data_IF_432028956190
#
_entry.id   IF_432028956190
#
_cell.length_a   1.000
_cell.length_b   1.000
_cell.length_c   1.000
_cell.angle_alpha   90.00
_cell.angle_beta   90.00
_cell.angle_gamma   90.00
#
_symmetry.space_group_name_H-M   'P 1'
#
loop_
_entity.id
_entity.type
_entity.pdbx_description
1 polymer ?
#
# COMPACT_ATOMS: atom_id res chain seq x y z
N UNK A 1 5.37 26.62 7.40
CA UNK A 1 4.45 25.75 8.33
C UNK A 1 3.34 25.97 8.24
N UNK A 2 2.63 25.03 8.40
CA UNK A 2 1.25 24.84 7.60
C UNK A 2 0.67 25.26 9.10
N UNK A 3 -0.45 26.22 8.31
CA UNK A 3 -1.72 26.70 9.41
C UNK A 3 -2.20 26.01 10.44
N UNK A 4 -2.42 26.10 11.43
CA UNK A 4 -3.22 24.94 12.06
C UNK A 4 -4.65 25.52 12.36
N UNK A 5 -5.29 26.94 11.79
CA UNK A 5 -6.95 26.64 11.35
C UNK A 5 -6.96 26.04 10.14
N UNK A 6 -6.08 25.33 9.16
CA UNK A 6 -6.32 24.51 8.05
C UNK A 6 -6.25 23.58 8.10
N UNK A 7 -5.33 22.76 9.20
CA UNK A 7 -5.39 21.86 9.74
C UNK A 7 -6.86 21.07 10.55
N UNK A 8 -7.11 22.29 11.38
CA UNK A 8 -8.24 21.70 12.14
C UNK A 8 -9.23 21.90 11.24
N UNK A 9 -9.44 22.59 9.87
CA UNK A 9 -10.55 22.33 9.26
C UNK A 9 -10.46 20.74 8.35
N UNK A 10 -9.64 20.91 8.52
CA UNK A 10 -9.43 19.21 7.53
C UNK A 10 -9.60 17.95 8.38
N UNK A 11 -8.86 17.89 9.90
CA UNK A 11 -7.95 16.91 10.46
C UNK A 11 -9.02 17.34 12.03
N UNK A 12 -9.60 16.33 12.80
CA UNK A 12 -10.13 15.71 13.95
C UNK A 12 -9.37 15.35 14.71
N UNK A 13 -8.71 16.15 15.45
CA UNK A 13 -7.71 15.67 16.43
C UNK A 13 -8.73 14.89 17.89
N UNK A 14 -8.12 13.55 18.12
CA UNK A 14 -8.44 12.98 19.55
C UNK A 14 -8.02 13.41 20.79
N UNK A 15 -6.88 13.24 20.10
CA UNK A 15 -5.62 13.87 21.23
C UNK A 15 -4.23 14.44 20.06
N UNK A 16 -2.82 14.69 20.68
CA UNK A 16 -1.82 14.74 20.06
C UNK A 16 -0.84 14.00 21.14
N UNK A 17 -0.40 12.41 20.59
CA UNK A 17 0.56 12.20 21.19
C UNK A 17 2.18 12.57 21.20
N UNK A 18 2.77 13.04 22.68
CA UNK A 18 3.73 13.03 22.88
C UNK A 18 4.72 11.63 22.12
N UNK A 19 5.49 11.30 21.01
CA UNK A 19 6.01 10.82 20.31
C UNK A 19 7.69 10.63 20.34
N UNK A 20 8.42 9.89 20.37
CA UNK A 20 10.28 9.49 20.23
C UNK A 20 10.06 9.42 19.09
N UNK A 21 11.14 10.38 18.39
CA UNK A 21 11.87 10.23 17.03
C UNK A 21 11.26 9.69 15.82
N UNK A 22 9.66 10.19 15.48
CA UNK A 22 8.30 9.60 14.87
C UNK A 22 8.61 8.88 13.51
N UNK A 23 8.71 7.89 13.15
CA UNK A 23 8.22 7.87 11.66
C UNK A 23 6.97 7.53 11.38
N UNK A 24 6.53 8.45 10.37
CA UNK A 24 5.26 8.17 9.50
C UNK A 24 5.31 7.23 8.28
N UNK A 25 4.30 5.70 8.25
CA UNK A 25 3.87 5.09 7.36
C UNK A 25 2.40 5.66 6.61
N UNK A 26 2.35 5.66 5.32
CA UNK A 26 1.25 5.76 4.90
C UNK A 26 1.41 4.72 3.17
N UNK A 27 -0.10 4.34 3.41
CA UNK A 27 -0.68 3.33 2.72
C UNK A 27 -1.55 4.37 2.13
N UNK A 28 -2.32 3.96 0.79
CA UNK A 28 -3.17 4.62 -0.20
C UNK A 28 -4.15 2.95 -0.53
N UNK A 29 -5.23 3.31 -0.63
CA UNK A 29 -6.42 2.51 -1.22
C UNK A 29 -6.11 3.61 -2.91
N UNK A 30 -6.56 2.50 -4.09
CA UNK A 30 -6.60 3.18 -5.44
C UNK A 30 -6.03 2.60 -6.58
N UNK A 31 -5.39 3.45 -7.29
CA UNK A 31 -4.45 3.28 -8.28
C UNK A 31 -2.93 2.51 -7.97
N UNK A 32 -2.51 3.22 -7.27
CA UNK A 32 -0.74 2.57 -6.54
C UNK A 32 -1.10 1.64 -5.50
N UNK A 33 -2.46 0.65 -5.84
CA UNK A 33 -2.70 -0.47 -4.69
C UNK A 33 -2.50 -1.49 -4.86
N UNK A 34 -1.37 -1.72 -6.73
CA UNK A 34 -1.61 -3.48 -7.17
C UNK A 34 -1.52 -4.30 -6.58
N UNK A 35 -2.06 -6.05 -6.13
CA UNK A 35 -1.70 -6.85 -5.53
C UNK A 35 -2.03 -6.51 -3.81
N UNK A 36 -3.23 -5.44 -3.78
CA UNK A 36 -3.48 -4.72 -2.62
C UNK A 36 -2.05 -4.53 -1.38
N UNK A 37 -1.08 -4.46 -1.81
CA UNK A 37 0.13 -4.13 -1.52
C UNK A 37 -0.19 -3.35 -0.54
N UNK A 38 -0.40 -2.02 -0.67
CA UNK A 38 -0.17 -0.67 0.10
C UNK A 38 -1.28 -1.00 1.22
N UNK A 39 -2.66 -1.77 0.79
CA UNK A 39 -3.52 -1.67 1.98
C UNK A 39 -3.13 -2.87 3.00
N UNK A 40 -2.60 -4.12 2.20
CA UNK A 40 -2.65 -5.17 3.64
C UNK A 40 -1.27 -5.25 4.00
N UNK A 41 -0.18 -4.52 4.06
CA UNK A 41 0.37 -4.07 4.99
C UNK A 41 0.31 -3.39 5.92
N UNK A 42 -0.37 -2.23 5.66
CA UNK A 42 -0.86 -1.12 6.92
C UNK A 42 -1.94 -1.93 7.68
N UNK A 43 -2.71 -2.56 7.31
CA UNK A 43 -3.87 -3.62 7.61
C UNK A 43 -3.00 -4.52 8.73
N UNK A 44 -2.08 -5.15 7.65
CA UNK A 44 -1.24 -6.18 8.98
C UNK A 44 -0.49 -5.46 9.89
N UNK A 45 -0.19 -4.56 10.03
CA UNK A 45 0.46 -3.79 11.02
C UNK A 45 -0.39 -3.02 12.14
N UNK A 46 -1.74 -2.88 11.62
CA UNK A 46 -2.87 -2.53 12.27
C UNK A 46 -3.32 -3.91 13.47
N UNK A 47 -3.28 -4.89 12.39
CA UNK A 47 -4.03 -6.18 13.33
C UNK A 47 -2.70 -6.56 14.00
N UNK A 48 -1.97 -6.36 14.03
CA UNK A 48 -0.36 -6.63 15.18
C UNK A 48 -0.07 -5.87 16.25
N UNK A 49 -0.04 -4.44 15.66
CA UNK A 49 0.29 -3.91 17.01
C UNK A 49 -0.76 -2.91 17.53
N UNK A 50 -1.94 -2.72 17.01
CA UNK A 50 -3.16 -2.42 17.75
C UNK A 50 -3.07 -0.75 17.85
N UNK A 51 -2.34 -0.57 16.88
CA UNK A 51 -2.35 1.40 16.93
C UNK A 51 -3.15 2.24 17.66
N UNK A 52 -3.05 3.42 18.40
CA UNK A 52 -4.48 3.99 19.39
C UNK A 52 -4.48 5.17 17.84
N UNK A 53 -5.58 4.99 17.86
CA UNK A 53 -6.38 6.60 16.58
C UNK A 53 -6.16 7.78 17.64
N UNK A 54 -5.82 8.49 16.64
CA UNK A 54 -5.57 10.14 17.55
C UNK A 54 -6.03 11.33 16.54
N UNK A 55 -6.57 10.92 15.45
CA UNK A 55 -7.07 11.85 14.99
C UNK A 55 -7.70 11.10 13.63
N UNK A 56 -8.85 11.77 13.06
CA UNK A 56 -9.71 11.60 11.67
C UNK A 56 -9.31 12.55 11.01
N UNK A 57 -9.46 11.94 9.83
CA UNK A 57 -9.32 13.34 8.59
C UNK A 57 -11.15 13.34 7.43
N UNK A 58 -11.56 13.92 7.20
CA UNK A 58 -12.62 13.42 6.88
C UNK A 58 -12.55 13.46 5.27
N UNK A 59 -12.88 12.49 4.45
CA UNK A 59 -12.31 12.14 2.54
C UNK A 59 -13.14 12.99 1.82
N UNK A 60 -14.49 13.70 2.56
CA UNK A 60 -15.29 14.45 1.20
C UNK A 60 -14.76 15.47 0.56
N UNK A 61 -13.62 16.23 1.28
CA UNK A 61 -13.10 16.96 0.30
C UNK A 61 -12.61 17.10 -0.96
N UNK A 62 -11.82 15.52 -1.01
CA UNK A 62 -10.75 14.59 -1.77
C UNK A 62 -11.31 13.56 -2.32
N UNK A 63 -12.39 13.63 -1.80
CA UNK A 63 -13.16 12.11 -2.93
C UNK A 63 -14.43 12.46 -3.91
N UNK A 64 -14.19 11.91 -4.78
CA UNK A 64 -15.53 11.58 -6.12
C UNK A 64 -16.29 10.39 -5.72
N UNK A 65 -17.46 10.69 -5.04
CA UNK A 65 -18.30 9.65 -4.56
C UNK A 65 -19.16 9.09 -5.84
N UNK A 66 -19.27 9.62 -7.42
CA UNK A 66 -19.64 9.51 -8.27
C UNK A 66 -18.77 8.10 -8.60
N UNK A 67 -17.61 7.90 -8.42
CA UNK A 67 -16.53 6.42 -8.63
C UNK A 67 -16.56 5.66 -7.39
N UNK A 68 -16.78 6.69 -6.00
CA UNK A 68 -16.18 5.94 -5.00
C UNK A 68 -17.02 5.91 -3.90
N UNK A 69 -18.02 5.12 -4.08
CA UNK A 69 -19.48 5.44 -3.53
C UNK A 69 -19.47 4.87 -2.31
N UNK A 70 -20.11 5.73 -1.23
CA UNK A 70 -20.67 5.24 0.08
C UNK A 70 -21.04 3.91 0.23
N UNK A 71 -21.18 2.90 1.06
CA UNK A 71 -22.13 1.89 1.07
C UNK A 71 -23.31 2.27 2.39
N UNK A 72 -24.05 1.70 2.22
CA UNK A 72 -25.34 1.99 3.15
C UNK A 72 -25.90 0.71 3.42
N UNK A 73 -26.28 0.12 5.08
CA UNK A 73 -27.03 -1.26 5.04
C UNK A 73 -28.74 -0.74 5.38
N UNK A 74 -29.27 -0.83 4.44
CA UNK A 74 -30.67 -0.56 4.65
C UNK A 74 -31.32 -2.13 5.19
N UNK A 75 -32.36 -1.65 6.21
CA UNK A 75 -33.35 -2.25 6.58
C UNK A 75 -34.63 -2.20 6.92
N UNK A 76 -35.66 -3.01 6.54
CA UNK A 76 -37.29 -2.41 6.27
C UNK A 76 -37.29 -0.95 5.57
N UNK A 77 -36.08 -0.85 5.04
CA UNK A 77 -36.78 0.54 4.14
C UNK A 77 -35.54 1.72 4.82
N UNK A 78 -35.18 1.49 5.99
CA UNK A 78 -34.76 2.34 6.64
C UNK A 78 -32.90 2.46 6.42
N UNK A 79 -32.36 3.27 6.44
CA UNK A 79 -31.11 3.46 6.52
C UNK A 79 -30.34 3.21 7.79
N UNK A 80 -29.83 2.41 8.29
CA UNK A 80 -29.71 2.05 9.92
C UNK A 80 -28.24 2.52 9.78
N UNK A 81 -27.15 2.41 8.47
CA UNK A 81 -25.58 2.63 8.45
C UNK A 81 -25.22 3.16 7.59
N UNK A 82 -24.32 4.44 7.56
CA UNK A 82 -23.72 4.65 5.74
C UNK A 82 -22.36 4.61 6.61
N UNK A 83 -21.39 4.10 5.45
CA UNK A 83 -19.92 3.90 5.73
C UNK A 83 -19.71 4.98 4.76
N UNK A 84 -19.24 5.76 4.96
CA UNK A 84 -18.34 6.78 4.61
C UNK A 84 -16.26 6.13 4.94
N UNK A 85 -16.08 5.97 4.04
CA UNK A 85 -14.33 5.91 4.06
C UNK A 85 -13.98 6.89 4.86
N UNK A 86 -13.98 7.28 6.01
CA UNK A 86 -13.23 8.32 6.73
C UNK A 86 -12.08 7.37 7.30
N UNK A 87 -10.54 8.93 6.78
CA UNK A 87 -9.22 8.29 7.33
C UNK A 87 -9.14 8.18 8.56
N UNK A 88 -8.08 7.22 9.50
CA UNK A 88 -7.82 7.43 11.06
C UNK A 88 -6.14 7.88 10.52
N UNK A 89 -5.97 8.32 11.59
CA UNK A 89 -4.18 8.50 11.82
C UNK A 89 -3.83 7.70 12.94
N UNK A 90 -3.30 6.88 13.52
CA UNK A 90 -2.81 5.75 14.31
C UNK A 90 -1.99 6.31 14.84
N UNK A 91 -1.15 6.08 16.24
CA UNK A 91 0.29 5.79 16.73
C UNK A 91 0.46 4.40 17.53
N UNK A 92 1.51 3.83 17.45
CA UNK A 92 1.98 2.75 17.98
C UNK A 92 3.50 3.17 18.86
N UNK A 93 3.77 3.43 20.21
CA UNK A 93 4.61 3.68 20.97
C UNK A 93 5.55 2.23 20.95
N UNK A 94 7.01 2.67 20.13
CA UNK A 94 7.77 1.03 20.17
C UNK A 94 8.49 1.10 21.32
N UNK A 95 8.23 0.06 22.00
CA UNK A 95 8.83 -0.12 23.17
C UNK A 95 10.29 -1.01 23.40
N UNK A 96 10.25 -1.59 22.08
CA UNK A 96 11.87 -2.06 21.19
C UNK A 96 12.86 -1.26 20.49
N UNK A 97 12.21 -0.15 19.88
CA UNK A 97 13.24 -0.01 19.16
C UNK A 97 13.45 2.36 19.51
N UNK A 98 13.97 2.93 18.21
CA UNK A 98 14.03 3.80 18.58
C UNK A 98 13.40 4.66 18.34
N UNK A 99 12.50 4.30 17.66
CA UNK A 99 11.32 5.40 16.54
C UNK A 99 10.09 4.95 17.08
N UNK A 100 9.10 5.64 17.40
CA UNK A 100 7.40 5.69 17.68
C UNK A 100 6.80 5.55 15.96
N UNK A 101 5.73 4.96 16.01
CA UNK A 101 4.69 4.73 14.69
C UNK A 101 3.92 5.25 14.92
N UNK A 102 3.69 6.48 13.19
CA UNK A 102 2.59 6.90 13.00
C UNK A 102 1.95 6.13 11.67
N UNK A 103 0.58 5.86 11.48
CA UNK A 103 0.47 5.17 10.47
C UNK A 103 -0.96 5.98 10.04
N UNK A 104 -0.67 5.86 8.40
CA UNK A 104 -2.18 6.59 7.65
C UNK A 104 -2.31 5.62 6.88
N UNK A 105 -3.55 4.86 6.60
CA UNK A 105 -4.11 4.13 5.62
C UNK A 105 -5.00 4.55 5.46
N UNK A 106 -4.74 5.73 4.06
CA UNK A 106 -6.12 6.34 3.21
C UNK A 106 -6.73 5.80 1.92
N UNK A 107 -7.55 6.71 1.54
CA UNK A 107 -7.68 6.43 0.31
C UNK A 107 -6.91 7.49 -0.44
N UNK A 108 -6.26 7.17 -1.87
CA UNK A 108 -5.30 8.07 -2.74
C UNK A 108 -6.89 9.18 -3.60
N UNK A 109 -6.17 10.54 -3.10
CA UNK A 109 -7.38 11.94 -3.30
C UNK A 109 -7.69 11.68 -4.81
N UNK A 110 -8.46 11.86 -5.25
CA UNK A 110 -9.38 11.99 -6.07
C UNK A 110 -9.24 13.71 -7.17
N UNK A 111 -9.12 14.87 -5.64
CA UNK A 111 -9.21 16.27 -5.98
C UNK A 111 -7.82 17.29 -4.92
N UNK A 112 -7.89 17.84 -5.04
CA UNK A 112 -7.03 18.88 -4.22
C UNK A 112 -5.67 18.30 -3.49
N UNK A 113 -5.01 17.41 -4.52
CA UNK A 113 -3.97 16.91 -4.35
C UNK A 113 -2.59 18.01 -3.34
N UNK A 114 -2.82 19.21 -3.45
CA UNK A 114 -1.94 19.92 -3.03
C UNK A 114 -2.44 20.23 -1.44
N UNK A 115 -3.57 20.25 -1.41
CA UNK A 115 -4.39 20.76 -0.11
C UNK A 115 -4.21 19.30 0.85
N UNK A 116 -4.44 18.16 0.44
CA UNK A 116 -3.98 16.76 1.03
C UNK A 116 -2.61 16.70 1.35
N UNK A 117 -1.95 16.71 0.57
CA UNK A 117 -0.22 16.89 0.88
C UNK A 117 -0.29 18.38 2.16
N UNK A 118 -0.33 19.38 1.51
CA UNK A 118 0.08 20.03 3.20
C UNK A 118 -0.85 20.06 4.10
N UNK A 119 -1.84 19.17 4.23
CA UNK A 119 -2.30 18.30 5.58
C UNK A 119 -1.68 17.22 6.12
N UNK A 120 -0.95 16.58 4.99
CA UNK A 120 0.00 15.63 6.14
C UNK A 120 1.14 16.03 6.55
N UNK A 121 1.83 16.73 5.65
CA UNK A 121 3.09 17.85 6.02
C UNK A 121 2.54 18.75 7.20
N UNK A 122 1.45 19.28 7.81
CA UNK A 122 1.05 19.73 8.79
C UNK A 122 1.19 18.83 9.91
N UNK A 123 0.33 17.66 10.02
CA UNK A 123 0.27 16.47 10.66
C UNK A 123 1.69 16.23 10.94
N UNK A 124 2.57 15.90 9.98
CA UNK A 124 3.77 15.42 10.35
C UNK A 124 4.33 16.55 10.93
N UNK A 125 4.77 17.63 10.87
CA UNK A 125 5.18 18.71 11.45
C UNK A 125 4.83 19.40 12.79
N UNK A 126 3.32 18.62 13.14
CA UNK A 126 3.09 18.91 14.54
C UNK A 126 3.57 17.66 15.29
N UNK A 127 3.64 16.18 14.85
CA UNK A 127 4.11 15.47 15.37
C UNK A 127 5.37 15.00 15.36
N UNK A 128 6.10 15.94 14.95
CA UNK A 128 7.78 16.31 14.93
C UNK A 128 8.13 14.95 14.37
N UNK A 129 7.75 13.98 13.32
CA UNK A 129 8.17 13.29 12.27
C UNK A 129 9.22 13.36 11.64
N UNK A 130 10.40 12.64 12.01
CA UNK A 130 11.70 12.58 11.22
C UNK A 130 11.92 11.87 10.34
N UNK A 131 10.87 10.83 9.61
CA UNK A 131 10.94 10.50 8.07
C UNK A 131 9.43 10.10 7.66
N UNK A 132 9.33 9.93 6.52
CA UNK A 132 8.05 9.52 5.90
C UNK A 132 7.97 8.54 4.99
N UNK A 133 7.56 7.18 5.21
CA UNK A 133 7.49 6.69 4.26
C UNK A 133 6.19 6.53 3.20
N UNK A 134 6.04 6.10 2.21
CA UNK A 134 4.73 5.49 1.37
C UNK A 134 4.89 4.33 0.93
N UNK A 135 4.28 3.57 1.04
CA UNK A 135 3.73 2.14 0.64
C UNK A 135 3.20 1.87 -0.45
N UNK A 136 3.13 1.53 -1.39
CA UNK A 136 3.01 1.41 -3.21
C UNK A 136 2.73 0.05 -3.77
N UNK A 137 2.00 -0.49 -4.38
CA UNK A 137 1.87 -1.56 -5.18
C UNK A 137 2.14 -1.39 -6.60
N UNK A 138 2.71 -2.25 -7.13
CA UNK A 138 2.66 -1.97 -8.96
C UNK A 138 2.57 -3.08 -9.34
N UNK A 139 1.83 -3.56 -10.24
CA UNK A 139 1.57 -4.83 -11.07
C UNK A 139 3.13 -4.75 -11.53
N UNK A 140 3.74 -5.89 -12.19
CA UNK A 140 5.30 -6.38 -12.88
C UNK A 140 4.68 -7.49 -13.22
N UNK A 141 5.79 -8.00 -14.36
CA UNK A 141 6.18 -9.18 -15.00
C UNK A 141 7.14 -10.09 -13.89
N UNK A 142 6.64 -10.33 -12.97
CA UNK A 142 7.05 -11.13 -12.01
C UNK A 142 6.31 -12.14 -11.77
N UNK A 143 7.14 -13.66 -11.11
CA UNK A 143 6.78 -14.85 -10.94
C UNK A 143 6.19 -15.13 -9.49
N UNK A 144 5.16 -15.32 -9.10
CA UNK A 144 5.17 -15.68 -7.69
C UNK A 144 5.98 -16.61 -6.85
N UNK A 145 7.07 -17.40 -7.34
CA UNK A 145 7.79 -17.90 -6.97
C UNK A 145 9.05 -17.65 -6.82
N UNK A 146 9.24 -16.14 -7.15
CA UNK A 146 10.31 -15.83 -7.44
C UNK A 146 10.28 -14.86 -6.15
N UNK A 147 12.07 -14.33 -5.32
CA UNK A 147 11.84 -13.38 -4.31
C UNK A 147 11.41 -12.28 -4.68
N UNK A 148 10.40 -11.72 -3.83
CA UNK A 148 9.91 -10.27 -3.59
C UNK A 148 10.41 -9.71 -3.84
N UNK A 149 10.51 -8.36 -4.63
CA UNK A 149 11.28 -7.16 -5.50
C UNK A 149 10.32 -6.12 -4.74
N UNK A 150 11.45 -5.11 -4.49
CA UNK A 150 10.91 -4.20 -4.18
C UNK A 150 11.81 -2.71 -4.68
N UNK A 151 10.92 -1.18 -5.44
CA UNK A 151 11.24 -0.32 -5.60
C UNK A 151 11.39 0.80 -4.92
N UNK A 152 11.87 1.74 -5.37
CA UNK A 152 12.37 3.18 -4.26
C UNK A 152 12.27 4.11 -5.19
N UNK A 153 11.48 5.44 -4.12
CA UNK A 153 11.14 6.91 -5.65
C UNK A 153 11.68 7.02 -4.21
N UNK A 154 12.37 8.38 -3.93
CA UNK A 154 12.96 9.31 -2.91
C UNK A 154 13.14 10.67 -2.96
N UNK A 155 12.36 11.67 -2.35
CA UNK A 155 12.77 13.28 -2.08
C UNK A 155 14.06 13.58 -2.16
N UNK A 156 15.01 12.68 -2.16
CA UNK A 156 16.37 12.51 -2.06
C UNK A 156 17.20 11.70 -2.40
N UNK A 157 18.56 11.73 -3.29
CA UNK A 157 19.41 11.00 -3.80
C UNK A 157 20.18 10.19 -2.54
N UNK A 158 20.18 10.80 -1.71
CA UNK A 158 21.40 10.79 -0.14
C UNK A 158 19.89 9.27 -0.12
N UNK A 159 18.92 9.45 0.57
CA UNK A 159 17.82 8.37 0.76
C UNK A 159 17.72 7.10 0.21
N UNK A 160 17.98 7.33 -1.58
CA UNK A 160 18.14 6.22 -2.35
C UNK A 160 19.19 5.62 -2.50
N UNK A 161 19.94 6.21 -1.84
CA UNK A 161 21.86 5.55 -1.84
C UNK A 161 21.21 4.95 -0.24
N UNK A 162 21.25 5.41 0.75
CA UNK A 162 20.78 5.08 1.90
C UNK A 162 19.81 3.45 2.21
N UNK A 163 18.71 3.68 1.62
CA UNK A 163 17.87 2.54 1.45
C UNK A 163 18.46 1.12 1.18
N UNK A 164 18.73 1.60 -0.10
CA UNK A 164 19.58 0.34 -1.22
C UNK A 164 20.93 -0.16 -0.12
N UNK A 165 21.43 0.27 0.35
CA UNK A 165 22.42 -0.05 0.93
C UNK A 165 22.24 -0.78 2.30
N UNK A 166 21.19 -0.10 3.01
CA UNK A 166 20.38 -1.50 4.33
C UNK A 166 19.84 -2.63 3.33
N UNK A 167 19.15 -2.20 2.43
CA UNK A 167 18.41 -3.69 1.83
C UNK A 167 18.64 -3.83 0.43
N UNK A 168 19.31 -5.17 0.13
CA UNK A 168 19.79 -5.46 -1.28
C UNK A 168 18.65 -5.81 -1.90
N UNK A 169 16.93 -6.07 -1.81
CA UNK A 169 15.99 -6.21 -2.50
C UNK A 169 15.49 -5.39 -3.08
N UNK A 170 15.63 -3.68 -2.16
CA UNK A 170 15.25 -2.46 -2.68
C UNK A 170 16.13 -1.67 -3.89
N UNK A 171 15.43 -1.55 -4.93
CA UNK A 171 16.00 -1.14 -6.34
C UNK A 171 15.67 0.36 -6.74
N UNK A 172 16.23 1.20 -7.01
CA UNK A 172 15.69 2.38 -7.43
C UNK A 172 14.88 2.00 -8.85
N UNK A 173 13.94 2.62 -8.69
CA UNK A 173 13.14 2.77 -9.76
C UNK A 173 13.44 3.96 -10.99
N UNK A 174 13.06 3.96 -12.39
CA UNK A 174 13.28 4.91 -13.45
C UNK A 174 11.78 4.94 -14.03
N UNK A 175 11.65 5.61 -14.19
CA UNK A 175 10.17 5.70 -14.36
C UNK A 175 9.98 7.49 -15.38
N UNK A 176 8.93 7.28 -16.28
CA UNK A 176 8.27 9.00 -17.39
C UNK A 176 6.83 8.19 -17.28
N UNK A 177 5.97 9.02 -17.03
CA UNK A 177 4.64 8.98 -17.41
C UNK A 177 3.49 9.24 -16.10
N UNK A 178 2.22 8.78 -15.82
CA UNK A 178 1.44 9.44 -15.06
C UNK A 178 1.68 8.84 -13.54
N UNK A 179 1.30 9.76 -12.63
CA UNK A 179 2.05 9.54 -11.42
C UNK A 179 0.75 9.41 -10.24
N UNK A 180 0.68 9.06 -9.39
CA UNK A 180 -0.06 8.66 -7.96
C UNK A 180 0.30 9.84 -7.32
N UNK A 181 -1.02 9.92 -5.85
CA UNK A 181 -0.58 11.24 -5.19
C UNK A 181 0.84 10.45 -4.34
N UNK A 182 1.46 9.74 -4.27
CA UNK A 182 2.98 9.49 -3.25
C UNK A 182 3.71 10.25 -4.28
N UNK A 183 3.81 10.30 -5.52
CA UNK A 183 5.33 11.35 -5.93
C UNK A 183 4.81 12.75 -5.38
N UNK A 184 3.75 13.28 -5.65
CA UNK A 184 3.11 14.81 -5.28
C UNK A 184 3.53 14.86 -3.33
N UNK A 185 3.87 13.59 -2.95
CA UNK A 185 4.15 13.91 -1.44
C UNK A 185 5.68 13.77 -1.46
N UNK A 186 6.19 12.79 -1.83
CA UNK A 186 7.55 13.34 -2.05
C UNK A 186 8.47 14.64 -2.40
N UNK A 187 7.44 15.27 -3.37
CA UNK A 187 7.72 16.75 -3.53
C UNK A 187 7.37 17.16 -2.38
N UNK A 188 6.39 17.66 -2.01
CA UNK A 188 5.81 18.35 -1.15
C UNK A 188 7.09 18.25 0.19
N UNK A 189 7.03 16.81 0.82
CA UNK A 189 7.95 16.48 1.75
C UNK A 189 9.34 17.18 1.74
N UNK A 190 10.15 17.15 0.35
CA UNK A 190 11.66 17.73 -0.33
C UNK A 190 11.54 18.99 -0.10
N UNK A 191 10.28 19.81 -0.43
CA UNK A 191 9.82 21.41 -0.17
C UNK A 191 9.80 21.62 1.53
N UNK A 192 9.01 21.04 2.03
CA UNK A 192 8.80 21.07 3.17
C UNK A 192 10.72 20.85 4.22
N UNK A 193 11.49 19.80 3.89
CA UNK A 193 12.68 19.64 4.60
C UNK A 193 12.44 18.20 5.36
N UNK A 194 11.50 17.34 4.93
CA UNK A 194 11.32 16.13 5.60
C UNK A 194 11.64 15.17 4.71
N UNK A 195 12.43 14.14 5.30
CA UNK A 195 13.01 12.96 4.83
C UNK A 195 12.01 12.19 3.74
N UNK A 196 11.78 11.70 3.39
CA UNK A 196 10.86 10.89 2.27
C UNK A 196 11.06 10.22 1.36
N UNK A 197 10.65 8.65 1.40
CA UNK A 197 11.00 7.92 0.66
C UNK A 197 9.06 7.21 0.14
N UNK A 198 9.29 6.46 -1.47
CA UNK A 198 8.26 5.36 -1.55
C UNK A 198 8.53 3.79 -1.61
N UNK A 199 7.97 3.00 -1.36
CA UNK A 199 8.28 1.61 -1.43
C UNK A 199 7.73 1.07 -2.31
N UNK A 200 7.76 0.48 -3.35
CA UNK A 200 6.86 -0.23 -4.53
C UNK A 200 7.13 -1.60 -4.44
N UNK A 201 6.42 -2.57 -3.70
CA UNK A 201 5.91 -3.98 -3.81
C UNK A 201 5.58 -4.50 -5.05
N UNK A 202 6.56 -5.36 -6.10
CA UNK A 202 6.50 -5.90 -7.33
C UNK A 202 5.12 -7.01 -7.36
N UNK A 203 4.06 -7.05 -7.21
CA UNK A 203 3.24 -7.88 -7.77
C UNK A 203 2.81 -9.16 -8.87
N UNK A 204 2.70 -9.76 -9.07
CA UNK A 204 2.42 -10.71 -10.26
C UNK A 204 1.08 -9.67 -10.98
N UNK A 205 1.12 -9.75 -12.28
CA UNK A 205 -0.17 -9.02 -12.89
C UNK A 205 -1.49 -10.19 -12.72
N UNK A 206 -1.15 -11.42 -12.81
CA UNK A 206 -2.27 -12.29 -12.27
C UNK A 206 -2.63 -12.83 -10.91
N UNK A 207 -2.09 -11.83 -10.32
CA UNK A 207 -2.86 -11.97 -9.09
C UNK A 207 -3.08 -10.63 -8.19
N UNK A 208 -4.44 -11.15 -7.07
CA UNK A 208 -5.67 -10.07 -6.74
C UNK A 208 -4.18 -9.55 -5.31
N UNK A 209 -3.90 -10.48 -4.63
CA UNK A 209 -3.10 -10.21 -3.66
C UNK A 209 -2.21 -11.28 -3.54
N UNK A 210 -0.66 -10.90 -2.44
CA UNK A 210 0.18 -11.76 -2.18
C UNK A 210 1.06 -11.00 -1.12
N UNK A 211 0.26 -12.21 -0.38
CA UNK A 211 0.89 -12.12 1.08
C UNK A 211 2.68 -12.42 1.28
N UNK A 212 3.35 -12.45 0.36
CA UNK A 212 4.98 -12.80 0.00
C UNK A 212 5.52 -11.39 -0.12
N UNK A 213 4.80 -10.59 -1.00
CA UNK A 213 5.12 -9.37 -0.90
C UNK A 213 4.90 -8.27 0.47
N UNK A 214 3.89 -8.55 1.04
CA UNK A 214 3.45 -7.83 2.07
C UNK A 214 4.68 -8.10 3.37
N UNK A 215 4.72 -9.35 3.08
CA UNK A 215 5.82 -9.96 3.94
C UNK A 215 7.46 -9.22 3.73
N UNK A 216 7.80 -9.20 2.72
CA UNK A 216 8.81 -8.78 2.19
C UNK A 216 8.60 -6.62 2.72
N UNK A 217 7.58 -6.63 2.82
CA UNK A 217 7.72 -4.98 3.16
C UNK A 217 7.82 -4.67 4.52
N UNK A 218 6.72 -5.56 5.18
CA UNK A 218 7.00 -5.62 6.37
C UNK A 218 8.16 -5.42 7.01
N UNK A 219 9.02 -6.66 6.83
CA UNK A 219 10.22 -7.14 6.86
C UNK A 219 11.60 -5.86 6.82
N UNK A 220 11.22 -4.91 5.80
CA UNK A 220 12.23 -3.91 5.47
C UNK A 220 11.39 -2.79 6.71
N UNK A 221 10.35 -2.51 6.92
CA UNK A 221 9.81 -1.69 7.52
C UNK A 221 10.05 -1.81 9.06
N UNK A 222 10.61 -3.15 9.47
CA UNK A 222 11.11 -4.19 10.62
C UNK A 222 12.32 -3.33 10.60
N UNK A 223 13.42 -3.45 9.86
CA UNK A 223 14.40 -3.01 9.65
C UNK A 223 14.63 -1.46 9.72
N UNK A 224 14.05 -0.80 9.07
CA UNK A 224 14.04 0.93 8.89
C UNK A 224 13.55 1.93 10.15
N UNK A 225 12.96 0.70 11.09
CA UNK A 225 11.99 1.62 12.02
C UNK A 225 12.64 1.20 13.26
N UNK A 226 13.06 -0.40 12.88
CA UNK A 226 13.24 -0.75 14.53
C UNK A 226 12.00 -1.20 15.06
N UNK A 227 11.08 -2.24 14.59
CA UNK A 227 10.00 -2.98 15.18
C UNK A 227 10.45 -4.41 15.24
N UNK A 228 9.59 -5.21 15.57
CA UNK A 228 9.81 -6.67 15.76
C UNK A 228 8.18 -7.26 15.28
N UNK A 229 7.59 -6.73 14.23
CA UNK A 229 6.46 -7.15 13.80
C UNK A 229 6.67 -8.96 12.84
N UNK A 230 5.81 -9.71 13.36
CA UNK A 230 6.51 -11.39 13.09
C UNK A 230 6.11 -11.66 11.56
N UNK A 231 6.64 -11.83 10.85
CA UNK A 231 5.79 -12.29 9.29
C UNK A 231 5.07 -13.78 9.05
N UNK A 232 5.23 -14.74 9.98
CA UNK A 232 4.73 -16.11 9.62
C UNK A 232 3.98 -16.00 9.01
N UNK A 233 2.86 -15.30 10.20
CA UNK A 233 1.40 -15.54 9.30
C UNK A 233 1.40 -15.36 7.50
N UNK A 234 2.26 -14.09 7.27
CA UNK A 234 1.84 -14.02 6.06
C UNK A 234 2.55 -15.11 5.06
N UNK A 235 4.20 -15.39 5.71
CA UNK A 235 4.65 -16.57 5.05
C UNK A 235 3.98 -18.08 4.71
N UNK A 236 3.26 -18.64 5.95
CA UNK A 236 1.70 -19.32 5.29
C UNK A 236 0.33 -19.47 4.60
N UNK A 237 0.26 -18.18 4.89
CA UNK A 237 -0.52 -17.24 3.56
C UNK A 237 -0.09 -17.28 2.13
N UNK A 238 1.34 -16.93 2.11
CA UNK A 238 2.19 -17.26 0.49
C UNK A 238 2.27 -18.90 0.46
N UNK A 239 2.62 -19.74 1.09
CA UNK A 239 2.66 -20.90 0.87
C UNK A 239 1.71 -21.49 0.52
N UNK A 240 0.25 -20.83 1.17
CA UNK A 240 -1.31 -22.13 0.84
C UNK A 240 -1.81 -21.29 -0.74
N UNK A 241 -1.32 -19.61 -1.16
CA UNK A 241 -1.44 -19.19 -2.00
C UNK A 241 -0.92 -19.84 -3.34
N UNK A 242 0.45 -20.39 -2.91
CA UNK A 242 1.17 -20.78 -3.93
C UNK A 242 0.47 -22.37 -4.21
N UNK A 243 -0.23 -22.94 -3.46
CA UNK A 243 -0.97 -24.75 -3.56
C UNK A 243 -1.92 -24.22 -4.68
N UNK A 244 -2.67 -22.73 -4.18
CA UNK A 244 -4.22 -22.72 -5.10
C UNK A 244 -3.77 -22.38 -6.30
N UNK A 245 -2.16 -21.98 -6.19
CA UNK A 245 -1.96 -21.33 -7.65
C UNK A 245 -1.40 -22.57 -8.94
N UNK A 246 -0.87 -23.92 -8.12
CA UNK A 246 -0.54 -24.84 -8.58
C UNK A 246 -1.92 -25.56 -9.73
N UNK A 247 -2.47 -25.78 -8.03
CA UNK A 247 -3.70 -26.58 -8.43
C UNK A 247 -4.54 -25.95 -10.08
N UNK A 248 -4.90 -24.20 -10.02
CA UNK A 248 -5.40 -23.93 -11.34
C UNK A 248 -4.81 -23.83 -12.38
N UNK A 249 -3.19 -23.79 -12.16
CA UNK A 249 -2.28 -24.08 -13.41
C UNK A 249 -2.41 -25.57 -14.16
N UNK A 250 -3.09 -26.45 -12.96
CA UNK A 250 -3.39 -28.22 -13.81
C UNK A 250 -4.17 -27.98 -14.18
N UNK A 251 -5.40 -27.41 -13.96
CA UNK A 251 -6.61 -27.49 -14.70
C UNK A 251 -6.77 -26.56 -15.73
N UNK A 252 -6.68 -25.06 -15.77
CA UNK A 252 -6.47 -24.29 -17.16
C UNK A 252 -5.00 -24.31 -17.27
N UNK A 253 -5.21 -24.41 -18.96
CA UNK A 253 -3.91 -24.66 -20.23
C UNK A 253 -3.45 -23.17 -20.56
N UNK A 254 -4.76 -22.50 -20.03
CA UNK A 254 -4.25 -20.46 -20.39
C UNK A 254 -3.53 -19.93 -19.72
N UNK A 255 -4.10 -20.15 -17.90
CA UNK A 255 -3.33 -19.70 -17.37
C UNK A 255 -1.81 -20.52 -16.97
N UNK A 256 -1.86 -21.82 -17.20
CA UNK A 256 -0.32 -22.14 -17.34
C UNK A 256 0.45 -21.64 -18.25
N UNK A 257 0.37 -21.33 -19.54
CA UNK A 257 0.89 -20.24 -20.36
C UNK A 257 1.13 -18.95 -19.90
N UNK A 258 0.13 -18.41 -19.58
CA UNK A 258 0.23 -17.09 -18.52
C UNK A 258 1.71 -16.70 -17.83
N UNK A 259 1.50 -17.99 -17.07
CA UNK A 259 2.53 -18.18 -15.52
C UNK A 259 3.84 -18.84 -15.97
N UNK A 260 4.04 -19.13 -17.32
CA UNK A 260 5.33 -19.79 -17.64
C UNK A 260 5.75 -19.04 -18.67
N UNK A 261 4.67 -17.65 -19.36
CA UNK A 261 5.36 -16.62 -20.18
C UNK A 261 6.19 -15.35 -19.34
N UNK A 262 5.79 -15.41 -18.39
CA UNK A 262 6.10 -14.69 -16.98
C UNK A 262 7.22 -14.89 -16.09
N UNK A 263 7.40 -16.33 -16.49
CA UNK A 263 8.94 -17.13 -15.77
C UNK A 263 10.36 -16.82 -16.70
N UNK A 264 9.81 -17.10 -18.26
CA UNK A 264 10.51 -16.24 -19.10
C UNK A 264 10.54 -15.17 -19.31
N UNK A 265 9.70 -14.66 -19.28
CA UNK A 265 10.40 -12.60 -19.22
C UNK A 265 11.08 -12.11 -17.99
N UNK A 266 11.05 -13.18 -17.01
CA UNK A 266 12.21 -12.51 -15.62
C UNK A 266 13.51 -13.08 -16.14
N UNK A 267 13.85 -14.17 -16.98
CA UNK A 267 14.94 -14.65 -17.51
C UNK A 267 15.76 -13.33 -18.21
N UNK A 268 16.90 -12.95 -17.97
CA UNK A 268 17.69 -11.77 -18.14
C UNK A 268 17.80 -10.86 -19.58
N UNK A 269 16.66 -11.49 -20.63
CA UNK A 269 16.84 -10.81 -21.84
C UNK A 269 15.63 -10.21 -21.91
N UNK A 270 16.33 -8.76 -21.74
CA UNK A 270 15.73 -7.54 -22.43
C UNK A 270 15.30 -6.16 -21.64
N UNK A 271 15.71 -4.75 -22.10
CA UNK A 271 14.99 -3.50 -21.07
C UNK A 271 13.52 -3.39 -21.34
N UNK A 272 12.93 -3.00 -20.45
CA UNK A 272 11.21 -3.12 -20.01
C UNK A 272 10.71 -1.76 -20.47
N UNK A 273 9.51 -1.96 -21.53
CA UNK A 273 8.44 -1.16 -21.42
C UNK A 273 6.88 -2.48 -21.51
N UNK A 274 5.96 -2.64 -20.94
CA UNK A 274 4.80 -3.05 -20.94
C UNK A 274 3.96 -2.38 -20.35
N UNK A 275 2.88 -1.60 -21.22
CA UNK A 275 1.30 -1.34 -20.84
C UNK A 275 1.36 -2.54 -21.82
N UNK A 276 0.30 -3.72 -21.22
CA UNK A 276 -1.17 -3.96 -21.15
C UNK A 276 -1.41 -5.63 -21.00
N UNK A 277 -2.83 -5.71 -20.89
CA UNK A 277 -3.69 -6.86 -20.76
C UNK A 277 -3.46 -7.46 -19.30
N UNK A 278 -4.34 -7.15 -18.13
CA UNK A 278 -4.85 -6.95 -16.56
C UNK A 278 -5.64 -8.62 -17.29
N UNK A 279 -5.51 -9.90 -16.51
CA UNK A 279 -5.91 -11.06 -16.71
C UNK A 279 -6.11 -11.21 -15.65
N UNK A 280 -7.66 -11.38 -14.71
CA UNK A 280 -7.48 -11.73 -13.74
C UNK A 280 -8.06 -13.17 -13.43
N UNK A 281 -7.50 -13.86 -12.43
CA UNK A 281 -7.37 -15.19 -11.87
C UNK A 281 -8.79 -15.61 -11.79
N UNK A 282 -9.37 -14.69 -11.11
CA UNK A 282 -11.24 -15.00 -11.10
C UNK A 282 -12.47 -14.99 -11.85
N UNK A 283 -11.92 -14.33 -13.02
CA UNK A 283 -12.37 -14.30 -14.40
C UNK A 283 -11.95 -16.35 -15.34
N UNK A 284 -11.32 -16.85 -14.69
CA UNK A 284 -11.37 -18.17 -14.80
C UNK A 284 -12.03 -18.93 -13.42
N UNK A 285 -11.60 -18.67 -12.27
CA UNK A 285 -12.41 -19.86 -10.99
C UNK A 285 -14.40 -19.62 -11.54
N UNK A 286 -14.61 -18.48 -11.93
CA UNK A 286 -16.13 -18.20 -11.86
C UNK A 286 -17.00 -19.08 -12.89
N UNK A 287 -16.20 -19.56 -14.20
CA UNK A 287 -16.48 -20.31 -15.24
C UNK A 287 -16.78 -21.59 -14.84
N UNK A 288 -16.44 -22.37 -13.80
CA UNK A 288 -16.89 -23.28 -13.25
C UNK A 288 -18.12 -23.34 -12.07
N UNK A 289 -18.02 -22.19 -11.99
CA UNK A 289 -19.88 -22.50 -10.36
C UNK A 289 -21.19 -22.09 -11.87
N UNK A 290 -21.27 -22.05 -12.49
CA UNK A 290 -22.27 -21.51 -14.03
C UNK A 290 -22.56 -23.06 -14.80
N UNK A 291 -21.58 -24.33 -14.90
CA UNK A 291 -21.93 -25.33 -15.53
C UNK A 291 -22.25 -26.60 -14.61
N UNK A 292 -22.92 -26.32 -13.73
CA UNK A 292 -23.66 -27.15 -12.64
C UNK A 292 -25.02 -26.98 -12.62
N UNK A 293 -25.62 -25.98 -13.14
CA UNK A 293 -27.47 -25.92 -13.09
C UNK A 293 -27.91 -26.06 -14.61
N UNK A 294 -27.44 -27.04 -14.94
CA UNK A 294 -28.43 -27.41 -16.48
C UNK A 294 -28.19 -28.61 -16.79
N UNK A 295 -28.53 -29.79 -16.23
CA UNK A 295 -28.96 -31.36 -16.34
C UNK A 295 -30.20 -31.39 -15.03
N UNK A 296 -31.31 -30.84 -15.34
CA UNK A 296 -33.09 -31.52 -15.19
C UNK A 296 -33.80 -31.52 -16.42
#
# INVERSE_FOLDING_TARGET
MIDKDFLNLLVEWRTTPRLKRPVMLAGFFGWSNAGCVSSDTLEYLHAVLQPEVFASMSNEAFSNYTIDRPKARIEDGVILEMEVLDTNFSFHKNPSGKHDLVLFLGREPAYSWQSYSDMLIGVMQQLGVERFYTLGGVQDAVSHLSPPMVSVVAATSFMVSELCEAHKSITPAAYSGPISIHSYLLRACSEAGIEAASLWGHAPAYLQKNPRVVARLVGIINSLIGLDVPTGLLDHQAIELDRKINEAVAKDPNLRKLVEAVECEEEPCTPRSSHDKVIRLEDFVRRDTHRDDEED
#
